data_IF_462133922141
#
_entry.id   IF_462133922141
#
_cell.length_a   1.000
_cell.length_b   1.000
_cell.length_c   1.000
_cell.angle_alpha   90.00
_cell.angle_beta   90.00
_cell.angle_gamma   90.00
#
_symmetry.space_group_name_H-M   'P 1'
#
loop_
_entity.id
_entity.type
_entity.pdbx_description
1 polymer ?
#
# COMPACT_ATOMS: atom_id res chain seq x y z
N UNK A 1 11.94 15.87 3.28
CA UNK A 1 10.81 16.00 3.15
C UNK A 1 10.42 15.95 1.18
N UNK A 2 11.20 16.54 0.43
CA UNK A 2 11.13 17.21 -0.64
C UNK A 2 11.54 15.48 -1.49
N UNK A 3 11.60 14.68 -1.17
CA UNK A 3 12.46 13.39 -1.88
C UNK A 3 11.25 12.62 -2.24
N UNK A 4 9.81 12.85 -1.85
CA UNK A 4 8.45 11.92 -1.88
C UNK A 4 7.54 11.95 -3.23
N UNK A 5 7.22 13.20 -3.62
CA UNK A 5 6.65 13.90 -4.64
C UNK A 5 7.21 14.66 -5.93
N UNK A 6 7.81 14.38 -6.66
CA UNK A 6 7.93 15.37 -7.60
C UNK A 6 6.12 15.54 -8.58
N UNK A 7 6.06 17.10 -7.91
CA UNK A 7 4.49 17.25 -8.60
C UNK A 7 4.20 16.71 -9.95
N UNK A 8 3.31 16.43 -10.56
CA UNK A 8 2.72 15.94 -11.64
C UNK A 8 3.15 14.17 -11.92
N UNK A 9 3.63 13.48 -10.77
CA UNK A 9 3.91 12.64 -10.97
C UNK A 9 2.15 11.66 -10.89
N UNK A 10 2.03 10.42 -11.34
CA UNK A 10 0.84 9.76 -11.82
C UNK A 10 1.03 8.12 -11.03
N UNK A 11 0.35 7.63 -10.30
CA UNK A 11 0.43 5.93 -9.77
C UNK A 11 -0.35 5.70 -10.73
N UNK A 12 -0.19 4.79 -11.82
CA UNK A 12 -1.19 3.63 -12.38
C UNK A 12 -1.16 2.50 -11.59
N UNK A 13 -3.03 2.53 -11.35
CA UNK A 13 -3.34 0.97 -10.70
C UNK A 13 -3.36 -0.20 -12.13
N UNK A 14 -2.30 -1.19 -11.38
CA UNK A 14 -2.26 -2.65 -12.68
C UNK A 14 -3.49 -3.15 -12.04
N UNK A 15 -4.69 -3.23 -12.29
CA UNK A 15 -5.57 -3.82 -11.68
C UNK A 15 -5.99 -4.98 -13.05
N UNK A 16 -4.64 -5.92 -12.85
CA UNK A 16 -5.25 -7.41 -13.99
C UNK A 16 -5.15 -8.67 -13.27
N UNK A 17 -5.65 -9.54 -14.11
CA UNK A 17 -5.31 -11.09 -13.48
C UNK A 17 -4.15 -11.45 -13.83
N UNK A 18 -3.30 -10.92 -14.95
CA UNK A 18 -2.14 -11.81 -15.26
C UNK A 18 -1.18 -10.91 -15.86
N UNK A 19 0.54 -11.15 -15.17
CA UNK A 19 1.49 -10.36 -15.44
C UNK A 19 1.71 -9.94 -17.18
N UNK A 20 0.62 -10.27 -18.54
CA UNK A 20 0.95 -10.05 -19.34
C UNK A 20 0.19 -8.82 -19.59
N UNK A 21 -0.74 -8.46 -19.06
CA UNK A 21 -2.03 -7.82 -19.53
C UNK A 21 -1.20 -6.16 -18.65
N UNK A 22 -0.51 -6.68 -17.65
CA UNK A 22 0.09 -4.97 -16.90
C UNK A 22 1.13 -5.08 -17.63
N UNK A 23 1.80 -5.61 -18.18
CA UNK A 23 2.95 -5.66 -19.09
C UNK A 23 2.65 -4.70 -20.31
N UNK A 24 1.89 -5.13 -20.67
CA UNK A 24 0.88 -4.23 -22.42
C UNK A 24 0.85 -2.94 -21.94
N UNK A 25 0.19 -2.55 -20.95
CA UNK A 25 -0.23 -0.97 -20.19
C UNK A 25 1.55 -0.25 -19.68
N UNK A 26 2.43 -1.06 -18.90
CA UNK A 26 3.70 -0.38 -18.64
C UNK A 26 4.57 0.12 -19.80
N UNK A 27 4.40 -0.53 -21.11
CA UNK A 27 5.06 -0.20 -22.06
C UNK A 27 4.77 0.84 -22.63
N UNK A 28 4.11 1.63 -22.52
CA UNK A 28 3.20 2.41 -23.01
C UNK A 28 3.84 3.65 -21.78
N UNK A 29 3.84 3.34 -20.92
CA UNK A 29 4.49 4.53 -19.86
C UNK A 29 5.98 4.87 -19.53
N UNK A 30 6.30 6.37 -19.14
CA UNK A 30 7.52 6.24 -19.16
C UNK A 30 7.92 6.43 -17.16
N UNK A 31 8.62 5.57 -17.21
CA UNK A 31 9.11 5.30 -15.37
C UNK A 31 9.30 6.77 -14.88
N UNK A 32 9.92 8.01 -15.65
CA UNK A 32 10.28 9.23 -15.18
C UNK A 32 9.13 9.57 -14.42
N UNK A 33 7.65 9.54 -15.20
CA UNK A 33 6.54 10.29 -15.00
C UNK A 33 5.85 9.42 -14.16
N UNK A 34 5.85 8.70 -14.14
CA UNK A 34 4.80 7.32 -13.55
C UNK A 34 5.24 6.59 -12.80
N UNK A 35 4.63 5.98 -11.19
CA UNK A 35 4.76 4.84 -11.04
C UNK A 35 3.88 3.74 -11.15
N UNK A 36 4.08 2.71 -10.63
CA UNK A 36 2.51 1.86 -10.94
C UNK A 36 2.06 1.26 -9.26
N UNK A 37 0.94 0.91 -9.28
CA UNK A 37 0.57 0.12 -8.12
C UNK A 37 0.41 -1.15 -8.72
N UNK A 38 0.27 -2.37 -7.41
CA UNK A 38 0.28 -3.60 -7.44
C UNK A 38 -0.75 -3.48 -6.15
N UNK A 39 -2.13 -4.32 -6.64
CA UNK A 39 -2.56 -4.48 -5.59
C UNK A 39 -2.95 -6.03 -5.54
N UNK A 40 -4.41 -6.06 -4.56
CA UNK A 40 -4.16 -7.93 -4.19
C UNK A 40 -4.28 -8.81 -5.43
N UNK A 41 -4.94 -8.27 -6.44
CA UNK A 41 -5.18 -9.33 -7.40
C UNK A 41 -4.19 -9.29 -8.63
N UNK A 42 -3.67 -8.57 -8.74
CA UNK A 42 -2.24 -9.03 -9.41
C UNK A 42 -1.18 -9.78 -8.78
N UNK A 43 -0.55 -8.82 -7.25
CA UNK A 43 0.40 -9.80 -6.75
C UNK A 43 -0.15 -11.28 -6.02
N UNK A 44 -1.77 -11.55 -6.20
CA UNK A 44 -1.92 -13.04 -5.40
C UNK A 44 -1.76 -14.02 -6.71
N UNK A 45 -2.09 -13.12 -8.20
CA UNK A 45 -2.41 -13.42 -9.32
C UNK A 45 -0.57 -14.07 -9.79
N UNK A 46 0.02 -13.05 -9.44
CA UNK A 46 1.82 -13.07 -10.29
C UNK A 46 2.55 -13.97 -9.08
N UNK A 47 2.73 -13.44 -7.93
CA UNK A 47 3.16 -13.70 -6.83
C UNK A 47 4.39 -12.09 -6.82
N UNK A 48 5.36 -12.30 -5.80
CA UNK A 48 6.53 -11.46 -5.63
C UNK A 48 7.27 -10.78 -6.93
N UNK A 49 7.16 -12.14 -7.81
CA UNK A 49 8.03 -11.74 -9.37
C UNK A 49 7.87 -11.03 -10.37
N UNK A 50 6.43 -10.33 -9.56
CA UNK A 50 5.82 -8.85 -10.81
C UNK A 50 6.62 -7.92 -10.28
N UNK A 51 7.03 -7.74 -8.85
CA UNK A 51 7.56 -6.54 -8.60
C UNK A 51 9.27 -6.73 -8.95
N UNK A 52 9.51 -7.40 -9.11
CA UNK A 52 10.75 -7.53 -9.58
C UNK A 52 11.29 -6.89 -10.98
N UNK A 53 10.03 -7.43 -11.89
CA UNK A 53 9.93 -7.13 -13.60
C UNK A 53 9.32 -5.97 -13.71
N UNK A 54 8.68 -5.46 -12.98
CA UNK A 54 8.21 -4.15 -12.96
C UNK A 54 9.83 -3.47 -12.19
N UNK A 55 10.43 -3.47 -11.66
CA UNK A 55 11.61 -2.61 -11.27
C UNK A 55 12.70 -3.00 -12.90
N UNK A 56 12.68 -3.79 -12.74
CA UNK A 56 13.53 -4.28 -14.37
C UNK A 56 13.25 -2.89 -15.16
N UNK A 57 12.08 -2.83 -15.54
CA UNK A 57 11.21 -1.63 -16.26
C UNK A 57 12.08 0.02 -15.48
N UNK A 58 11.80 -0.13 -14.56
CA UNK A 58 12.36 0.95 -14.19
C UNK A 58 11.41 1.99 -13.31
N UNK A 59 10.11 1.24 -12.90
CA UNK A 59 8.96 1.58 -12.16
C UNK A 59 9.41 1.65 -10.48
N UNK A 60 9.10 2.74 -9.76
CA UNK A 60 8.57 2.65 -8.29
C UNK A 60 7.64 2.04 -8.22
N UNK A 61 7.01 1.45 -7.51
CA UNK A 61 5.97 0.72 -7.01
C UNK A 61 5.31 0.62 -5.78
N UNK A 62 4.42 1.24 -6.25
CA UNK A 62 2.99 1.10 -4.71
C UNK A 62 2.95 -0.05 -4.60
N UNK A 63 3.38 -0.95 -3.00
CA UNK A 63 2.69 -2.03 -3.18
C UNK A 63 1.24 -1.97 -2.19
N UNK A 64 0.11 -2.12 -2.82
CA UNK A 64 -1.03 -2.13 -1.92
C UNK A 64 -1.76 -2.95 -1.70
N UNK A 65 -1.20 -3.84 -0.99
CA UNK A 65 -1.94 -4.99 -0.13
C UNK A 65 -2.52 -4.66 1.11
N UNK A 66 -2.76 -3.25 1.71
CA UNK A 66 -3.46 -3.29 2.73
C UNK A 66 -3.54 -4.30 4.08
N UNK A 67 -1.96 -4.58 4.15
CA UNK A 67 -1.55 -5.08 5.89
C UNK A 67 -2.96 -4.95 6.89
N UNK A 68 -3.46 -5.81 7.40
CA UNK A 68 -4.49 -5.81 8.55
C UNK A 68 -4.17 -7.34 9.01
N UNK A 69 -3.45 -7.68 10.38
CA UNK A 69 -3.72 -8.90 10.69
C UNK A 69 -2.89 -8.49 12.40
N UNK A 70 -2.72 -9.31 12.89
CA UNK A 70 -1.71 -9.44 14.28
C UNK A 70 -0.65 -8.67 14.12
N UNK A 71 -0.19 -7.93 15.63
CA UNK A 71 1.06 -7.06 14.79
C UNK A 71 2.51 -7.33 14.74
N UNK A 72 2.85 -8.58 14.95
CA UNK A 72 3.47 -10.16 14.43
C UNK A 72 3.85 -10.49 12.79
N UNK A 73 2.72 -10.47 12.35
CA UNK A 73 2.27 -10.76 11.10
C UNK A 73 2.43 -9.46 10.47
N UNK A 74 2.08 -8.25 10.69
CA UNK A 74 2.34 -7.53 10.28
C UNK A 74 3.92 -6.81 9.89
N UNK A 75 4.37 -6.95 11.69
CA UNK A 75 5.76 -6.65 11.39
C UNK A 75 6.41 -7.30 10.59
N UNK A 76 6.30 -8.57 10.01
CA UNK A 76 7.35 -9.20 9.01
C UNK A 76 6.54 -9.60 7.77
N UNK A 77 5.35 -9.34 7.16
CA UNK A 77 5.10 -8.88 6.36
C UNK A 77 5.50 -7.48 5.93
N UNK A 78 5.86 -6.22 6.37
CA UNK A 78 6.59 -5.20 6.06
C UNK A 78 7.99 -5.57 6.30
N UNK A 79 8.61 -6.12 7.05
CA UNK A 79 10.09 -6.43 6.65
C UNK A 79 10.09 -7.22 5.27
N UNK A 80 9.13 -8.20 5.11
CA UNK A 80 9.51 -8.78 3.81
C UNK A 80 9.40 -7.45 2.27
N UNK A 81 8.36 -6.68 2.45
CA UNK A 81 7.70 -5.74 1.60
C UNK A 81 8.98 -4.93 1.35
N UNK A 82 9.72 -4.42 2.33
CA UNK A 82 10.86 -3.40 2.60
C UNK A 82 12.44 -4.54 1.46
N UNK A 83 11.99 -5.71 2.14
CA UNK A 83 13.56 -6.08 1.11
C UNK A 83 13.06 -6.11 -0.64
N UNK A 84 11.84 -6.24 -0.52
CA UNK A 84 11.48 -6.09 -2.05
C UNK A 84 11.79 -4.65 -2.97
N UNK A 85 12.14 -4.01 -1.86
CA UNK A 85 12.18 -2.74 -2.33
C UNK A 85 11.50 -1.86 -3.37
N UNK A 86 10.54 -1.97 -2.76
CA UNK A 86 8.67 -1.42 -3.39
C UNK A 86 9.24 0.00 -2.44
N UNK A 87 8.59 1.08 -3.40
CA UNK A 87 8.78 2.68 -3.49
C UNK A 87 8.08 2.92 -1.91
N UNK A 88 6.38 1.90 -1.97
CA UNK A 88 5.26 2.66 -0.79
C UNK A 88 5.15 1.70 -0.76
N UNK A 89 4.29 1.35 0.50
CA UNK A 89 3.32 0.47 0.77
C UNK A 89 2.15 0.63 1.92
N UNK A 90 1.35 -0.08 2.05
CA UNK A 90 0.50 0.51 2.95
C UNK A 90 -0.32 -0.38 4.59
N UNK A 91 -0.56 -0.16 5.28
CA UNK A 91 -1.23 -0.94 6.53
C UNK A 91 -2.75 -0.45 6.53
N UNK A 92 -3.85 -1.35 7.30
CA UNK A 92 -4.54 -0.34 7.62
C UNK A 92 -5.29 0.08 8.77
N UNK A 93 -5.04 1.54 9.69
CA UNK A 93 -4.93 2.24 10.41
C UNK A 93 -6.01 1.54 11.58
N UNK A 94 -7.62 0.72 11.24
CA UNK A 94 -7.79 0.47 12.10
C UNK A 94 -7.59 -1.02 12.98
N UNK A 95 -6.32 -1.78 12.45
CA UNK A 95 -5.60 -2.62 13.26
C UNK A 95 -4.81 -2.06 14.17
N UNK A 96 -5.47 -1.29 14.97
CA UNK A 96 -5.10 -0.40 16.40
C UNK A 96 -3.43 -0.43 16.83
N UNK A 97 -2.95 0.63 17.62
CA UNK A 97 -2.00 1.18 17.67
C UNK A 97 -0.76 -0.04 17.64
N UNK A 98 -0.48 -0.89 18.00
CA UNK A 98 0.30 -2.26 18.15
C UNK A 98 0.59 -2.66 17.32
N UNK A 99 -0.01 -2.66 16.49
CA UNK A 99 0.03 -3.10 15.03
C UNK A 99 0.73 -2.13 14.27
N UNK A 100 0.14 -0.66 14.33
CA UNK A 100 0.88 0.46 13.36
C UNK A 100 2.14 0.59 13.86
N UNK A 101 2.84 0.81 15.21
CA UNK A 101 4.00 0.58 16.19
C UNK A 101 4.99 -0.49 15.28
N UNK A 102 4.11 -1.81 15.28
CA UNK A 102 5.17 -2.90 14.72
C UNK A 102 5.69 -2.52 13.48
N UNK A 103 4.72 -2.23 12.48
CA UNK A 103 4.79 -1.86 10.83
C UNK A 103 5.45 -0.83 11.00
N UNK A 104 5.89 0.12 11.84
CA UNK A 104 6.84 1.44 12.07
C UNK A 104 7.95 0.80 12.03
N UNK A 105 8.05 0.30 13.37
CA UNK A 105 9.30 -0.30 13.77
C UNK A 105 10.39 -1.56 12.50
N UNK A 106 9.46 -2.38 11.82
CA UNK A 106 9.98 -2.96 11.14
C UNK A 106 10.25 -2.32 9.89
N UNK A 107 10.01 -1.11 9.60
CA UNK A 107 10.15 -0.62 8.31
C UNK A 107 11.79 0.40 8.75
N UNK A 108 11.83 0.33 10.21
CA UNK A 108 12.81 1.58 10.33
C UNK A 108 14.17 0.47 11.16
N UNK A 109 13.71 -0.55 11.29
CA UNK A 109 14.89 -1.34 11.77
C UNK A 109 15.97 -2.32 10.62
N UNK A 110 15.23 -1.81 9.41
CA UNK A 110 16.34 -2.34 7.79
C UNK A 110 16.76 -0.92 7.50
N UNK A 111 16.19 0.65 7.95
CA UNK A 111 16.71 1.69 7.39
C UNK A 111 16.24 1.45 5.81
N UNK A 112 15.12 1.15 6.06
CA UNK A 112 14.29 1.32 4.71
C UNK A 112 13.87 2.76 4.75
N UNK A 113 14.02 2.93 2.72
CA UNK A 113 13.28 4.86 2.85
C UNK A 113 11.97 4.35 2.08
N UNK A 114 11.35 3.37 2.43
CA UNK A 114 10.17 2.86 1.63
C UNK A 114 8.89 3.75 2.71
N UNK A 115 8.14 4.31 1.83
CA UNK A 115 7.12 5.14 2.21
C UNK A 115 5.38 3.97 3.04
N UNK A 116 5.93 4.06 4.10
CA UNK A 116 4.13 3.37 5.22
C UNK A 116 3.35 4.64 5.02
N UNK A 117 2.33 4.19 4.43
CA UNK A 117 0.98 5.04 4.38
C UNK A 117 -0.01 4.10 5.55
N UNK A 118 -0.70 4.79 5.92
CA UNK A 118 -2.40 4.26 6.67
C UNK A 118 -3.66 4.35 5.87
N UNK A 119 -4.07 3.28 5.74
CA UNK A 119 -5.20 3.04 5.32
C UNK A 119 -6.86 3.68 6.47
N UNK A 120 -7.26 4.69 6.27
CA UNK A 120 -8.30 4.66 6.65
C UNK A 120 -9.65 4.40 6.55
N UNK A 121 -10.97 4.50 6.05
CA UNK A 121 -11.99 3.98 5.50
C UNK A 121 -11.85 3.84 4.40
N UNK A 122 -12.09 2.50 3.52
CA UNK A 122 -12.05 2.08 2.44
C UNK A 122 -13.04 2.96 1.68
N UNK A 123 -13.13 3.64 0.28
CA UNK A 123 -13.97 4.27 -0.19
C UNK A 123 -15.42 3.31 -0.92
N UNK A 124 -15.00 2.16 -0.70
CA UNK A 124 -15.78 1.41 -0.89
C UNK A 124 -17.48 1.32 0.20
N UNK A 125 -16.90 1.89 1.01
CA UNK A 125 -17.77 1.84 2.22
C UNK A 125 -18.81 3.12 2.18
N UNK A 126 -19.93 2.90 2.88
CA UNK A 126 -20.60 4.20 3.13
C UNK A 126 -21.15 3.95 5.16
N UNK A 127 -22.08 5.01 5.22
CA UNK A 127 -22.44 4.89 6.56
C UNK A 127 -22.70 4.14 6.91
N UNK A 128 -24.07 3.32 6.28
CA UNK A 128 -24.25 2.14 6.49
C UNK A 128 -23.78 0.93 6.85
N UNK A 129 -22.68 0.69 5.82
CA UNK A 129 -21.88 -0.19 6.38
C UNK A 129 -21.01 -0.13 7.39
N UNK A 130 -20.06 0.96 8.06
CA UNK A 130 -20.09 1.46 8.78
C UNK A 130 -20.89 0.93 10.06
N UNK A 131 -21.92 1.83 10.01
CA UNK A 131 -23.18 1.11 11.13
C UNK A 131 -23.16 -0.64 11.18
N UNK A 132 -23.08 -1.31 10.46
CA UNK A 132 -23.33 -2.71 10.36
C UNK A 132 -22.61 -3.44 11.06
N UNK A 133 -20.87 -2.72 10.77
CA UNK A 133 -19.80 -3.48 11.55
C UNK A 133 -19.64 -2.71 12.73
N UNK A 134 -20.52 -2.30 13.41
CA UNK A 134 -20.34 -1.74 14.75
C UNK A 134 -19.79 -0.39 14.90
N UNK A 135 -19.56 0.69 14.06
CA UNK A 135 -18.89 1.64 14.15
C UNK A 135 -19.60 2.85 14.47
N UNK A 136 -20.01 3.43 15.46
CA UNK A 136 -20.69 4.28 16.15
C UNK A 136 -20.81 5.60 15.35
N UNK A 137 -19.22 6.17 15.15
CA UNK A 137 -18.82 7.27 14.52
C UNK A 137 -19.49 7.71 12.63
N UNK A 138 -19.48 8.62 12.71
CA UNK A 138 -19.95 9.02 11.07
C UNK A 138 -19.09 8.94 10.47
N UNK A 139 -19.27 8.92 9.02
CA UNK A 139 -18.04 8.41 8.21
C UNK A 139 -16.70 9.48 8.21
N UNK A 140 -17.10 11.12 8.62
CA UNK A 140 -15.86 11.66 8.62
C UNK A 140 -15.43 11.32 10.09
N UNK A 141 -15.88 11.65 10.67
CA UNK A 141 -15.16 11.31 12.22
C UNK A 141 -14.42 10.18 12.76
N UNK A 142 -14.63 8.89 11.80
CA UNK A 142 -14.23 7.48 11.61
C UNK A 142 -12.79 7.86 10.68
N UNK A 143 -13.16 8.50 9.97
CA UNK A 143 -11.65 9.00 9.22
C UNK A 143 -10.78 9.46 9.76
N UNK A 144 -11.10 10.62 10.73
CA UNK A 144 -10.20 12.25 11.27
C UNK A 144 -9.79 10.50 12.40
N UNK A 145 -10.67 9.93 13.37
CA UNK A 145 -10.33 9.36 14.44
C UNK A 145 -9.06 8.52 13.88
N UNK A 146 -9.28 7.88 12.58
CA UNK A 146 -8.37 6.91 11.96
C UNK A 146 -6.84 7.45 12.01
N UNK A 147 -7.29 8.51 11.17
CA UNK A 147 -5.88 9.69 10.80
C UNK A 147 -5.16 10.04 11.78
N UNK A 148 -5.51 10.03 12.93
CA UNK A 148 -5.13 11.06 14.06
C UNK A 148 -4.38 9.66 14.96
N UNK A 149 -4.42 8.58 14.70
CA UNK A 149 -4.04 7.18 16.06
C UNK A 149 -2.23 7.27 15.51
N UNK A 150 -1.95 7.34 17.36
CA UNK A 150 -0.61 7.67 17.00
C UNK A 150 0.13 6.63 17.39
#
# INVERSE_FOLDING_TARGET
MEKFIKQGQIIVGLDFDNSQSAFEITKLLNPENYKVKVGNQLFTACGPQILEDLKKQGFDIFLDLKYHDTPNTVEKAILEACKQNVWMTNIHLSGGQNMIEAAVNAKNSISSEILLIGVTVLTSLDQKDLSDIGVSNDLRDQIISLATTR
#
